data_IF_714085217357
#
_entry.id   IF_714085217357
#
_cell.length_a   1.000
_cell.length_b   1.000
_cell.length_c   1.000
_cell.angle_alpha   90.00
_cell.angle_beta   90.00
_cell.angle_gamma   90.00
#
_symmetry.space_group_name_H-M   'P 1'
#
loop_
_entity.id
_entity.type
_entity.pdbx_description
1 polymer ?
#
# COMPACT_ATOMS: atom_id res chain seq x y z
N UNK A 1 5.18 4.81 20.70
CA UNK A 1 6.02 4.35 19.22
C UNK A 1 4.98 3.23 19.11
N UNK A 2 4.20 3.35 18.11
CA UNK A 2 3.42 1.97 16.92
C UNK A 2 4.38 1.25 17.19
N UNK A 3 4.27 -0.07 17.48
CA UNK A 3 5.17 -0.79 17.05
C UNK A 3 4.38 -1.48 16.63
N UNK A 4 4.91 -1.90 15.08
CA UNK A 4 4.54 -2.10 13.99
C UNK A 4 5.24 -3.68 13.50
N UNK A 5 4.81 -4.15 14.48
CA UNK A 5 5.15 -5.95 14.17
C UNK A 5 4.69 -6.74 12.90
N UNK A 6 4.79 -7.01 12.06
CA UNK A 6 4.42 -8.09 10.36
C UNK A 6 5.14 -6.94 9.28
N UNK A 7 4.51 -7.95 8.10
CA UNK A 7 5.19 -7.63 6.78
C UNK A 7 5.08 -6.09 6.72
N UNK A 8 5.94 -5.27 6.47
CA UNK A 8 5.86 -3.55 5.69
C UNK A 8 6.51 -3.24 4.40
N UNK A 9 5.62 -2.79 3.67
CA UNK A 9 6.42 -1.74 2.32
C UNK A 9 7.37 -0.76 2.79
N UNK A 10 8.43 -0.48 2.03
CA UNK A 10 9.41 0.50 2.13
C UNK A 10 8.60 2.14 1.11
N UNK A 11 8.63 2.87 2.05
CA UNK A 11 7.99 4.15 1.82
C UNK A 11 9.14 4.64 0.40
N UNK A 12 8.43 4.48 -0.56
CA UNK A 12 9.31 5.07 -2.20
C UNK A 12 9.87 6.59 -1.98
N UNK A 13 9.40 7.52 -1.13
CA UNK A 13 9.39 8.86 -0.84
C UNK A 13 11.08 8.85 -0.05
N UNK A 14 10.72 8.52 1.32
CA UNK A 14 11.87 8.29 2.49
C UNK A 14 12.21 7.39 2.76
N UNK A 15 12.16 6.01 2.65
CA UNK A 15 12.54 4.76 3.42
C UNK A 15 12.00 4.07 4.37
N UNK A 16 10.66 5.16 4.99
CA UNK A 16 9.97 4.53 5.97
C UNK A 16 9.28 3.72 5.76
N UNK A 17 8.40 3.20 6.61
CA UNK A 17 7.87 1.75 6.62
C UNK A 17 6.15 2.28 6.43
N UNK A 18 5.65 1.46 5.56
CA UNK A 18 4.08 1.07 5.33
C UNK A 18 3.78 -0.25 5.87
N UNK A 19 3.48 -0.15 7.07
CA UNK A 19 2.72 -1.60 7.20
C UNK A 19 1.28 -2.30 6.67
N UNK A 20 1.50 -3.41 6.00
CA UNK A 20 0.65 -4.30 5.52
C UNK A 20 -0.81 -4.05 5.88
N UNK A 21 -1.18 -4.10 7.52
CA UNK A 21 -1.64 -4.59 8.46
C UNK A 21 -2.69 -3.73 8.18
N UNK A 22 -2.47 -2.30 7.82
CA UNK A 22 -3.01 -1.44 7.74
C UNK A 22 -3.59 -0.38 6.42
N UNK A 23 -3.11 -1.73 5.10
CA UNK A 23 -4.20 -1.06 3.55
C UNK A 23 -5.67 -1.30 3.75
N UNK A 24 -6.14 -0.39 3.30
CA UNK A 24 -7.27 0.20 2.41
C UNK A 24 -7.57 0.00 1.61
N UNK A 25 -8.87 -0.44 1.12
CA UNK A 25 -8.66 -0.10 -0.72
C UNK A 25 -8.71 1.23 -0.77
N UNK A 26 -8.47 1.36 -2.37
CA UNK A 26 -7.64 2.48 -3.00
C UNK A 26 -9.44 3.26 -3.56
N UNK A 27 -9.86 4.31 -3.43
CA UNK A 27 -10.75 4.59 -4.32
C UNK A 27 -10.51 5.35 -5.82
N UNK A 28 -9.23 5.40 -5.89
CA UNK A 28 -8.19 5.99 -6.79
C UNK A 28 -8.31 5.08 -7.87
N UNK A 29 -7.91 3.84 -8.16
CA UNK A 29 -8.26 2.66 -8.39
C UNK A 29 -9.11 1.38 -8.30
N UNK A 30 -9.77 0.64 -9.40
CA UNK A 30 -10.27 -0.73 -8.88
C UNK A 30 -9.98 -1.38 -8.65
N UNK A 31 -9.09 -2.18 -7.06
CA UNK A 31 -8.57 -3.45 -7.01
C UNK A 31 -7.31 -2.85 -6.22
N UNK A 32 -6.68 -1.84 -5.99
CA UNK A 32 -5.54 -0.88 -5.40
C UNK A 32 -5.71 -1.03 -4.73
N UNK A 33 -4.94 -1.17 -3.33
CA UNK A 33 -4.79 -0.77 -1.60
C UNK A 33 -3.99 0.85 -1.87
N UNK A 34 -4.62 1.35 -0.63
CA UNK A 34 -3.52 2.23 0.09
C UNK A 34 -3.07 1.61 1.49
N UNK A 35 -2.55 2.37 1.45
CA UNK A 35 -1.37 2.44 3.09
C UNK A 35 -0.77 4.24 3.46
N UNK A 36 -0.51 4.17 4.74
CA UNK A 36 -0.22 5.71 4.89
C UNK A 36 1.08 5.11 5.87
N UNK A 37 2.48 5.73 5.07
CA UNK A 37 3.67 6.17 5.96
C UNK A 37 3.79 6.42 7.25
N UNK A 38 4.53 5.26 8.36
CA UNK A 38 4.20 5.95 10.10
C UNK A 38 5.37 6.97 10.01
N UNK A 39 6.48 7.17 9.21
CA UNK A 39 7.12 8.48 9.05
C UNK A 39 6.76 9.53 8.96
N UNK A 40 6.75 9.51 7.11
CA UNK A 40 6.53 10.88 6.47
C UNK A 40 5.00 11.36 6.24
N UNK A 41 3.97 10.43 6.80
CA UNK A 41 2.53 10.56 6.67
C UNK A 41 1.89 10.20 5.60
N UNK A 42 2.64 9.98 4.38
CA UNK A 42 2.29 10.18 3.24
C UNK A 42 1.60 8.90 2.84
N UNK A 43 0.37 9.05 2.13
CA UNK A 43 -0.19 8.08 1.15
C UNK A 43 0.25 7.26 0.27
N UNK A 44 0.30 5.88 0.55
CA UNK A 44 0.73 5.35 -0.66
C UNK A 44 0.28 4.22 -1.66
N UNK A 45 -0.43 4.65 -2.41
CA UNK A 45 -1.19 3.85 -3.25
C UNK A 45 -0.20 2.38 -3.89
N UNK A 46 -0.57 1.66 -3.90
CA UNK A 46 -0.28 0.06 -4.24
C UNK A 46 -0.91 -0.70 -5.28
N UNK A 47 -1.29 -0.74 -6.58
CA UNK A 47 -1.61 -1.21 -7.55
C UNK A 47 -1.11 -2.58 -7.99
N UNK A 48 -1.84 -3.54 -7.93
CA UNK A 48 -1.54 -4.63 -7.90
C UNK A 48 -1.02 -5.15 -9.76
N UNK A 49 -0.03 -5.70 -10.08
CA UNK A 49 0.01 -5.72 -11.19
C UNK A 49 -0.81 -6.64 -12.28
N UNK A 50 -0.99 -6.24 -13.41
CA UNK A 50 -2.14 -6.19 -13.75
C UNK A 50 -2.52 -8.04 -14.14
N UNK A 51 -3.26 -8.44 -13.62
CA UNK A 51 -3.46 -9.85 -14.16
C UNK A 51 -3.43 -10.43 -15.55
N UNK A 52 -2.73 -11.23 -15.96
CA UNK A 52 -2.78 -11.41 -17.67
C UNK A 52 -3.72 -12.57 -17.51
N UNK A 53 -4.82 -13.01 -16.50
CA UNK A 53 -5.72 -14.17 -16.67
C UNK A 53 -7.14 -12.84 -16.60
N UNK A 54 -7.24 -11.38 -16.07
CA UNK A 54 -8.35 -10.89 -15.75
C UNK A 54 -9.01 -10.88 -17.53
N UNK A 55 -10.37 -11.38 -17.27
CA UNK A 55 -11.21 -11.77 -17.87
C UNK A 55 -11.29 -10.39 -18.42
N UNK A 56 -10.91 -9.83 -19.55
CA UNK A 56 -11.19 -8.63 -20.21
C UNK A 56 -12.97 -8.60 -20.88
N UNK A 57 -13.39 -7.50 -20.30
CA UNK A 57 -14.88 -7.15 -19.90
C UNK A 57 -14.71 -5.97 -20.84
#
# INVERSE_FOLDING_TARGET
>A
MIDTHGPWLDCPWCGGRVPLAYLAPSDEEPGAAAGVCTECRRRVTITPPDDPFAPAR
#
